data_IF_126866380577
#
_entry.id   IF_126866380577
#
_cell.length_a   1.000
_cell.length_b   1.000
_cell.length_c   1.000
_cell.angle_alpha   90.00
_cell.angle_beta   90.00
_cell.angle_gamma   90.00
#
_symmetry.space_group_name_H-M   'P 1'
#
loop_
_entity.id
_entity.type
_entity.pdbx_description
1 polymer ?
#
# COMPACT_ATOMS: atom_id res chain seq x y z
N UNK A 1 10.51 28.60 -52.02
CA UNK A 1 11.52 27.39 -50.98
C UNK A 1 10.10 26.58 -50.51
N UNK A 2 9.86 25.67 -50.22
CA UNK A 2 8.72 24.98 -49.39
C UNK A 2 9.54 23.78 -48.60
N UNK A 3 9.29 24.61 -47.10
CA UNK A 3 9.99 24.18 -45.71
C UNK A 3 8.94 23.00 -45.79
N UNK A 4 9.63 21.47 -45.98
CA UNK A 4 8.68 20.17 -45.58
C UNK A 4 9.81 19.60 -44.17
N UNK A 5 8.69 19.65 -43.24
CA UNK A 5 9.73 18.95 -41.86
C UNK A 5 9.21 17.34 -42.21
N UNK A 6 10.33 16.81 -42.08
CA UNK A 6 10.16 15.01 -42.05
C UNK A 6 9.63 15.03 -40.66
N UNK A 7 8.40 14.23 -40.28
CA UNK A 7 7.90 13.42 -39.37
C UNK A 7 8.06 11.81 -39.34
N UNK A 8 9.03 11.48 -38.17
CA UNK A 8 9.14 10.29 -38.40
C UNK A 8 8.07 8.93 -38.36
N UNK A 9 8.20 8.38 -39.25
CA UNK A 9 7.06 7.26 -39.63
C UNK A 9 6.79 6.59 -38.25
N UNK A 10 5.83 6.66 -37.86
CA UNK A 10 5.31 5.69 -36.44
C UNK A 10 5.85 3.93 -36.45
N UNK A 11 6.63 3.62 -36.28
CA UNK A 11 6.98 2.01 -36.10
C UNK A 11 5.73 1.20 -36.24
N UNK A 12 6.00 0.42 -36.71
CA UNK A 12 4.55 -0.52 -36.69
C UNK A 12 3.46 -0.63 -35.69
N UNK A 13 2.49 -0.73 -35.15
CA UNK A 13 1.65 -0.95 -33.96
C UNK A 13 2.24 -2.01 -33.97
N UNK A 14 1.63 -2.06 -32.39
CA UNK A 14 2.10 -3.48 -31.39
C UNK A 14 1.42 -4.38 -32.36
N UNK A 15 1.26 -5.67 -32.50
CA UNK A 15 0.52 -6.73 -32.60
C UNK A 15 -0.44 -7.21 -31.86
N UNK A 16 -1.99 -6.92 -32.19
CA UNK A 16 -3.22 -7.22 -31.95
C UNK A 16 -3.13 -8.35 -31.17
N UNK A 17 -3.65 -8.48 -30.00
CA UNK A 17 -4.31 -9.62 -29.02
C UNK A 17 -5.16 -10.62 -29.83
N UNK A 18 -5.33 -11.45 -30.31
CA UNK A 18 -5.86 -12.82 -30.80
C UNK A 18 -6.82 -13.47 -29.22
N UNK A 19 -7.56 -12.63 -28.71
CA UNK A 19 -8.03 -13.70 -28.28
C UNK A 19 -8.79 -14.90 -27.81
N UNK A 20 -9.27 -15.52 -29.48
CA UNK A 20 -9.08 -16.72 -29.66
C UNK A 20 -8.41 -17.63 -29.25
N UNK A 21 -6.59 -17.33 -28.95
CA UNK A 21 -5.52 -17.73 -28.73
C UNK A 21 -5.53 -17.68 -26.89
N UNK A 22 -6.08 -16.88 -26.18
CA UNK A 22 -6.07 -16.89 -25.32
C UNK A 22 -6.34 -18.14 -24.08
N UNK A 23 -5.90 -18.85 -23.30
CA UNK A 23 -6.08 -19.83 -22.21
C UNK A 23 -6.06 -19.25 -20.80
N UNK A 24 -7.28 -18.49 -20.14
CA UNK A 24 -7.78 -18.29 -18.90
C UNK A 24 -7.62 -19.00 -17.88
N UNK A 25 -7.71 -20.62 -18.65
CA UNK A 25 -7.81 -21.83 -17.53
C UNK A 25 -9.16 -21.59 -16.68
N UNK A 26 -9.05 -21.45 -15.37
CA UNK A 26 -10.46 -21.73 -14.80
C UNK A 26 -10.67 -20.43 -14.31
N UNK A 27 -9.87 -19.31 -14.71
CA UNK A 27 -10.46 -17.65 -14.22
C UNK A 27 -11.08 -17.04 -15.18
N UNK A 28 -11.69 -16.15 -14.59
CA UNK A 28 -12.74 -15.47 -15.26
C UNK A 28 -12.71 -14.91 -16.41
N UNK A 29 -13.39 -14.66 -17.45
CA UNK A 29 -13.32 -14.37 -18.90
C UNK A 29 -14.02 -13.37 -19.15
N UNK A 30 -14.74 -12.62 -18.32
CA UNK A 30 -16.25 -11.68 -18.34
C UNK A 30 -16.39 -10.81 -16.79
N UNK A 31 -16.27 -9.62 -17.35
CA UNK A 31 -16.40 -8.78 -15.61
C UNK A 31 -17.63 -9.07 -14.87
N UNK A 32 -17.57 -9.29 -13.48
CA UNK A 32 -18.49 -9.56 -12.74
C UNK A 32 -19.82 -8.33 -13.12
N UNK A 33 -21.00 -8.60 -12.69
CA UNK A 33 -21.64 -7.36 -12.81
C UNK A 33 -21.69 -6.48 -11.55
N UNK A 34 -22.06 -5.35 -11.88
CA UNK A 34 -21.77 -4.46 -10.24
C UNK A 34 -21.98 -5.13 -9.34
N UNK A 35 -21.16 -4.80 -8.54
CA UNK A 35 -20.81 -5.54 -6.96
C UNK A 35 -21.65 -5.05 -5.69
N UNK A 36 -22.13 -3.46 -6.35
CA UNK A 36 -23.24 -3.19 -5.61
C UNK A 36 -22.95 -2.50 -4.34
N UNK A 37 -23.75 -2.79 -3.49
CA UNK A 37 -23.44 -2.13 -1.85
C UNK A 37 -22.81 -3.29 -1.04
N UNK A 38 -21.97 -2.91 -0.23
CA UNK A 38 -20.84 -3.81 1.07
C UNK A 38 -22.23 -4.80 1.64
N UNK A 39 -21.78 -5.93 2.06
CA UNK A 39 -22.83 -7.32 2.73
C UNK A 39 -23.26 -6.54 3.76
N UNK A 40 -22.54 -5.68 4.95
CA UNK A 40 -22.52 -5.50 6.28
C UNK A 40 -21.95 -4.33 6.53
N UNK A 41 -22.37 -4.24 7.69
CA UNK A 41 -21.18 -2.81 8.50
C UNK A 41 -19.87 -3.50 8.55
N UNK A 42 -19.44 -4.71 9.09
CA UNK A 42 -18.25 -5.31 8.69
C UNK A 42 -17.28 -4.96 7.50
N UNK A 43 -18.07 -5.53 6.25
CA UNK A 43 -17.56 -5.09 4.62
C UNK A 43 -17.30 -3.57 4.65
N UNK A 44 -18.28 -2.89 5.48
CA UNK A 44 -18.40 -1.21 5.66
C UNK A 44 -17.19 -0.84 6.05
N UNK A 45 -16.81 -1.38 7.37
CA UNK A 45 -15.72 -1.03 8.09
C UNK A 45 -14.22 -0.86 7.09
N UNK A 46 -14.14 -2.43 6.31
CA UNK A 46 -13.27 -2.95 5.51
C UNK A 46 -13.16 -1.78 4.44
N UNK A 47 -13.92 -1.82 3.69
CA UNK A 47 -14.23 -0.64 2.63
C UNK A 47 -13.48 0.74 3.02
N UNK A 48 -14.15 1.49 4.50
CA UNK A 48 -13.66 2.64 5.07
C UNK A 48 -11.94 2.31 5.18
N UNK A 49 -11.61 1.66 5.68
CA UNK A 49 -9.83 1.24 6.16
C UNK A 49 -9.43 1.40 4.71
N UNK A 50 -9.65 0.19 3.90
CA UNK A 50 -8.91 0.82 2.76
C UNK A 50 -8.89 1.95 1.99
N UNK A 51 -10.47 2.92 1.89
CA UNK A 51 -10.21 4.14 1.56
C UNK A 51 -9.01 4.98 2.19
N UNK A 52 -9.10 4.84 3.82
CA UNK A 52 -8.28 5.66 4.55
C UNK A 52 -6.95 5.56 3.89
N UNK A 53 -6.71 4.20 3.15
CA UNK A 53 -5.32 4.34 2.70
C UNK A 53 -4.27 5.90 2.09
N UNK A 54 -5.54 6.46 1.24
CA UNK A 54 -5.56 7.81 0.40
C UNK A 54 -4.82 8.87 1.52
N UNK A 55 -5.14 8.92 2.98
CA UNK A 55 -5.07 10.32 3.59
C UNK A 55 -3.61 9.56 4.55
N UNK A 56 -3.17 8.39 4.25
CA UNK A 56 -1.95 8.03 5.13
C UNK A 56 -0.33 8.46 4.85
N UNK A 57 0.17 10.03 5.40
CA UNK A 57 1.56 9.92 4.80
C UNK A 57 2.14 8.83 4.78
N UNK A 58 2.84 8.71 3.79
CA UNK A 58 3.90 7.40 3.79
C UNK A 58 5.55 7.87 4.25
N UNK A 59 5.92 7.23 4.88
CA UNK A 59 7.46 6.92 5.31
C UNK A 59 8.45 8.08 4.51
N UNK A 60 8.30 7.78 3.22
CA UNK A 60 9.52 8.47 2.08
C UNK A 60 9.18 9.73 1.62
N UNK A 61 7.74 10.40 1.82
CA UNK A 61 7.40 11.76 2.17
C UNK A 61 7.76 12.64 2.78
N UNK A 62 8.59 12.01 4.14
CA UNK A 62 9.15 12.19 5.51
C UNK A 62 11.14 12.39 5.48
N UNK A 63 11.54 11.18 4.82
CA UNK A 63 12.48 11.34 4.36
C UNK A 63 13.10 9.58 3.42
N UNK A 64 13.16 10.57 2.18
CA UNK A 64 13.28 10.17 0.89
C UNK A 64 14.20 8.63 0.96
N UNK A 65 14.85 7.95 1.73
CA UNK A 65 15.43 7.19 2.26
C UNK A 65 14.55 5.93 2.81
N UNK A 66 13.24 6.95 3.17
CA UNK A 66 12.42 5.57 3.68
C UNK A 66 11.37 5.18 3.04
N UNK A 67 12.15 4.19 2.41
CA UNK A 67 11.95 3.39 1.09
C UNK A 67 11.25 1.87 0.90
N UNK A 68 11.83 1.02 1.78
CA UNK A 68 12.37 -0.24 1.81
C UNK A 68 10.71 -0.49 2.47
N UNK A 69 10.29 -1.93 2.10
CA UNK A 69 9.00 -2.26 2.94
C UNK A 69 9.68 -2.92 4.14
N UNK A 70 9.07 -2.84 5.25
CA UNK A 70 9.08 -3.42 6.51
C UNK A 70 9.27 -5.01 6.06
N UNK A 71 10.51 -5.40 5.91
CA UNK A 71 10.66 -6.95 6.59
C UNK A 71 11.38 -7.59 7.68
N UNK A 72 10.76 -6.75 8.47
CA UNK A 72 10.81 -6.89 9.82
C UNK A 72 10.05 -5.91 10.91
N UNK A 73 9.24 -6.62 11.47
CA UNK A 73 8.80 -6.82 13.23
C UNK A 73 7.80 -5.47 13.26
N UNK A 74 7.75 -4.93 12.88
CA UNK A 74 6.89 -3.87 13.63
C UNK A 74 5.39 -3.19 12.88
N UNK A 75 5.48 -3.24 11.52
CA UNK A 75 4.08 -3.30 10.94
C UNK A 75 4.26 -3.24 9.37
N UNK A 76 2.94 -3.64 8.94
CA UNK A 76 3.41 -4.02 7.57
C UNK A 76 2.25 -3.21 7.08
N UNK A 77 2.67 -2.63 6.23
CA UNK A 77 1.49 -1.53 5.08
C UNK A 77 0.34 -2.51 5.43
N UNK A 78 -0.88 -1.94 5.56
CA UNK A 78 -2.54 -2.88 5.76
C UNK A 78 -3.13 -2.18 6.15
N UNK A 79 -4.65 -2.35 5.69
CA UNK A 79 -5.68 -1.54 6.42
C UNK A 79 -6.17 -2.65 7.48
N UNK A 80 -7.17 -1.90 8.35
CA UNK A 80 -7.32 -2.41 9.55
C UNK A 80 -8.77 -2.29 10.20
N UNK A 81 -9.41 -3.19 9.43
CA UNK A 81 -10.94 -3.45 10.11
C UNK A 81 -11.79 -3.63 11.29
N UNK A 82 -10.90 -3.73 12.25
CA UNK A 82 -11.27 -4.17 13.66
C UNK A 82 -9.96 -4.31 14.27
N UNK A 83 -9.87 -3.39 15.82
CA UNK A 83 -9.25 -3.55 16.92
C UNK A 83 -8.11 -4.58 17.15
N UNK A 84 -8.26 -5.74 16.82
CA UNK A 84 -7.27 -6.73 17.02
C UNK A 84 -5.75 -6.79 15.84
N UNK A 85 -6.56 -6.55 14.76
CA UNK A 85 -5.98 -6.29 14.24
C UNK A 85 -4.55 -4.70 14.44
N UNK A 86 -4.55 -4.15 15.35
CA UNK A 86 -3.70 -3.30 15.91
C UNK A 86 -2.72 -3.96 16.84
N UNK A 87 -2.93 -5.19 16.82
CA UNK A 87 -1.42 -5.82 17.85
C UNK A 87 -0.44 -6.12 17.02
N UNK A 88 -0.76 -6.08 15.26
CA UNK A 88 0.85 -6.04 14.54
C UNK A 88 1.50 -4.86 14.47
N UNK A 89 0.80 -3.50 14.93
CA UNK A 89 1.12 -2.17 14.68
C UNK A 89 1.88 -1.52 15.99
N UNK A 90 1.08 -1.99 16.96
CA UNK A 90 1.77 -1.41 18.31
C UNK A 90 2.18 -2.28 19.80
N UNK A 91 2.96 -2.10 20.26
CA UNK A 91 3.59 -2.69 21.12
C UNK A 91 2.73 -2.92 22.96
N UNK A 92 2.44 -4.02 23.03
CA UNK A 92 1.69 -4.51 24.38
C UNK A 92 0.52 -5.17 23.61
N UNK A 93 -0.03 -5.29 24.79
CA UNK A 93 -1.22 -6.05 25.12
C UNK A 93 -2.45 -5.52 25.22
N UNK A 94 -2.43 -3.94 25.27
CA UNK A 94 -3.68 -3.50 25.79
C UNK A 94 -4.14 -2.26 24.99
N UNK A 95 -3.30 -1.89 23.88
CA UNK A 95 -3.94 -1.03 22.88
C UNK A 95 -5.20 -1.33 22.06
N UNK A 96 -4.94 -3.05 21.18
CA UNK A 96 -5.96 -2.83 20.83
C UNK A 96 -7.34 -3.16 21.65
N UNK A 97 -7.30 -3.71 22.95
CA UNK A 97 -8.15 -3.30 24.12
C UNK A 97 -9.09 -2.39 24.06
N UNK A 98 -7.76 -0.90 24.32
CA UNK A 98 -8.18 0.26 24.70
C UNK A 98 -8.92 0.73 23.10
N UNK A 99 -8.84 0.41 21.98
CA UNK A 99 -9.35 0.93 21.00
C UNK A 99 -10.59 0.36 20.66
N UNK A 100 -10.86 -0.99 20.81
CA UNK A 100 -12.00 -1.53 21.35
C UNK A 100 -13.04 -0.65 21.77
N UNK A 101 -12.57 -0.38 22.99
CA UNK A 101 -13.40 0.16 24.28
C UNK A 101 -13.78 1.58 24.09
N UNK A 102 -13.03 2.40 23.07
CA UNK A 102 -13.80 3.69 22.48
C UNK A 102 -14.08 3.10 20.97
N UNK A 103 -14.93 2.19 20.86
CA UNK A 103 -15.52 1.87 19.60
C UNK A 103 -14.59 1.95 18.71
N UNK A 104 -13.61 1.88 18.22
CA UNK A 104 -12.76 1.67 17.32
C UNK A 104 -13.19 1.50 15.48
N UNK A 105 -13.33 2.01 14.66
CA UNK A 105 -13.81 2.09 13.79
C UNK A 105 -13.58 1.09 12.02
N UNK A 106 -12.40 1.92 11.94
CA UNK A 106 -11.67 1.80 10.41
C UNK A 106 -10.06 2.49 11.16
N UNK A 107 -9.24 1.91 10.26
CA UNK A 107 -7.78 1.95 10.17
C UNK A 107 -6.41 1.65 9.16
N UNK A 108 -5.84 2.75 9.11
CA UNK A 108 -5.19 2.10 7.72
C UNK A 108 -3.17 2.40 8.87
N UNK A 109 -2.18 1.40 7.88
CA UNK A 109 -0.92 2.09 8.36
C UNK A 109 -0.07 1.81 7.50
N UNK A 110 0.59 2.58 7.06
CA UNK A 110 1.85 2.49 6.26
C UNK A 110 3.13 2.63 6.80
N UNK A 111 4.39 1.52 6.70
CA UNK A 111 5.23 1.40 7.69
C UNK A 111 6.71 1.18 6.17
N UNK A 112 8.19 1.91 6.64
CA UNK A 112 9.35 1.80 6.38
C UNK A 112 10.44 1.79 6.89
N UNK A 113 11.47 1.76 6.27
CA UNK A 113 12.58 1.66 6.84
C UNK A 113 13.71 2.13 5.84
N UNK A 114 14.62 2.42 5.78
CA UNK A 114 15.96 2.95 5.40
C UNK A 114 16.80 1.27 4.42
N UNK A 115 16.79 1.33 3.30
CA UNK A 115 17.85 0.03 3.11
C UNK A 115 18.40 -0.57 3.67
N UNK A 116 18.64 -1.77 4.06
CA UNK A 116 19.14 -2.45 4.54
C UNK A 116 20.87 -2.40 3.47
N UNK A 117 22.45 -2.47 4.45
CA UNK A 117 23.33 -2.36 3.44
C UNK A 117 23.56 -3.47 2.48
N UNK A 118 24.04 -3.75 1.35
CA UNK A 118 24.85 -5.20 0.71
C UNK A 118 25.22 -5.91 1.79
N UNK A 119 25.01 -6.85 1.29
CA UNK A 119 25.37 -8.18 1.85
C UNK A 119 26.90 -8.17 2.35
N UNK A 120 27.38 -8.00 3.38
CA UNK A 120 28.76 -7.55 3.78
C UNK A 120 29.39 -6.05 3.47
N UNK A 121 28.63 -5.28 3.63
CA UNK A 121 29.52 -4.46 4.06
C UNK A 121 28.89 -4.20 5.63
N UNK A 122 29.50 -2.92 6.18
CA UNK A 122 28.98 -2.48 7.49
C UNK A 122 27.58 -1.56 7.10
N UNK A 123 26.91 -1.57 8.40
CA UNK A 123 25.51 -0.88 8.37
C UNK A 123 26.07 0.46 7.42
N UNK A 124 24.82 1.16 6.56
CA UNK A 124 24.89 2.38 6.20
C UNK A 124 24.47 3.47 7.56
N UNK A 125 25.03 4.62 7.35
CA UNK A 125 25.07 6.07 8.39
C UNK A 125 23.70 5.57 8.73
N UNK A 126 23.20 5.30 9.92
CA UNK A 126 21.81 5.37 10.67
C UNK A 126 21.00 4.74 10.35
N UNK A 127 20.28 3.55 10.31
CA UNK A 127 19.29 3.05 9.89
C UNK A 127 17.84 3.57 10.39
N UNK A 128 16.87 4.16 9.97
CA UNK A 128 15.96 4.34 10.29
C UNK A 128 14.62 3.67 10.30
N UNK A 129 13.31 3.72 11.00
CA UNK A 129 11.87 2.88 10.83
C UNK A 129 11.03 4.32 10.99
N UNK A 130 9.82 4.29 10.27
CA UNK A 130 9.01 5.06 10.30
C UNK A 130 7.41 4.25 10.17
N UNK A 131 6.65 4.09 11.49
CA UNK A 131 5.15 3.13 10.44
C UNK A 131 4.65 4.60 11.03
N UNK A 132 3.32 4.84 10.21
CA UNK A 132 2.49 6.08 10.02
C UNK A 132 0.85 5.03 10.00
N UNK A 133 0.25 5.20 11.40
CA UNK A 133 -1.31 4.92 11.45
C UNK A 133 -2.31 6.28 11.73
N UNK A 134 -3.20 5.82 11.17
CA UNK A 134 -4.48 6.93 11.00
C UNK A 134 -5.52 6.02 11.44
N UNK A 135 -5.96 5.97 12.82
CA UNK A 135 -6.93 5.17 13.49
C UNK A 135 -8.29 6.03 13.77
N UNK A 136 -9.43 5.37 13.39
CA UNK A 136 -10.92 6.53 13.33
C UNK A 136 -11.94 5.77 14.23
N UNK A 137 -11.94 6.64 14.76
CA UNK A 137 -13.07 6.60 16.46
C UNK A 137 -14.72 7.13 15.55
N UNK A 138 -15.43 6.73 16.31
CA UNK A 138 -16.97 7.74 16.36
C UNK A 138 -16.68 9.17 16.49
N UNK A 139 -16.07 9.47 17.03
CA UNK A 139 -16.33 10.94 17.32
C UNK A 139 -15.02 11.42 17.66
N UNK A 140 -14.98 13.12 17.63
CA UNK A 140 -13.73 13.76 18.21
C UNK A 140 -13.72 13.62 19.68
N UNK A 141 -14.80 12.92 20.86
CA UNK A 141 -14.18 12.81 22.27
C UNK A 141 -13.76 11.64 22.28
N UNK A 142 -14.21 10.62 21.68
CA UNK A 142 -13.74 8.98 21.76
C UNK A 142 -12.36 9.02 21.31
N UNK A 143 -11.96 10.15 20.00
CA UNK A 143 -10.14 9.79 19.29
C UNK A 143 -9.97 10.64 20.54
N UNK A 144 -9.96 11.53 21.40
CA UNK A 144 -9.13 12.02 22.27
C UNK A 144 -8.87 11.15 23.53
N UNK A 145 -10.08 10.11 23.81
CA UNK A 145 -10.64 9.61 24.91
C UNK A 145 -9.30 8.17 24.62
N UNK A 146 -9.25 7.97 23.13
CA UNK A 146 -8.35 6.91 22.93
C UNK A 146 -6.94 7.00 22.72
N UNK A 147 -7.02 8.70 22.55
CA UNK A 147 -5.11 8.56 22.51
C UNK A 147 -4.55 9.00 23.68
N UNK A 148 -5.58 9.79 24.57
CA UNK A 148 -4.72 9.96 26.05
C UNK A 148 -4.73 7.81 26.56
N UNK A 149 -6.00 6.88 26.70
CA UNK A 149 -5.55 5.97 27.21
C UNK A 149 -4.15 4.97 26.69
N UNK A 150 -4.27 5.17 25.14
CA UNK A 150 -3.07 4.64 24.08
C UNK A 150 -1.90 5.30 25.20
N UNK A 151 -2.02 6.39 24.77
CA UNK A 151 -0.34 7.28 25.75
C UNK A 151 -0.08 6.63 26.57
N UNK A 152 -0.98 6.52 27.80
CA UNK A 152 -0.81 6.34 29.13
C UNK A 152 -0.16 4.74 29.22
N UNK A 153 -0.90 3.67 27.98
CA UNK A 153 -0.89 2.79 28.46
C UNK A 153 0.80 2.28 27.55
N UNK A 154 1.11 3.18 26.70
CA UNK A 154 2.87 2.96 25.78
C UNK A 154 3.67 3.08 26.95
N UNK A 155 3.37 4.66 27.94
CA UNK A 155 4.70 4.60 29.05
C UNK A 155 4.13 3.22 29.96
N UNK A 156 3.76 3.11 30.41
CA UNK A 156 3.49 1.86 31.18
C UNK A 156 3.92 0.55 30.59
N UNK A 157 4.13 0.85 29.16
CA UNK A 157 4.54 -0.97 28.56
C UNK A 157 6.09 -1.22 28.66
N UNK A 158 6.75 -2.11 29.51
CA UNK A 158 8.26 -2.11 29.17
C UNK A 158 8.49 -3.33 28.29
N UNK A 159 9.74 -2.25 27.41
CA UNK A 159 10.34 -2.54 25.99
C UNK A 159 10.97 -3.88 26.22
N UNK A 160 11.61 -4.61 24.93
CA UNK A 160 12.86 -5.29 25.30
C UNK A 160 13.98 -5.16 25.55
N UNK A 161 14.79 -6.03 26.85
CA UNK A 161 15.85 -6.20 27.59
C UNK A 161 15.04 -5.26 28.96
N UNK A 162 14.15 -4.65 29.09
CA UNK A 162 13.48 -4.77 30.49
C UNK A 162 13.48 -3.48 30.72
N UNK A 163 13.60 -2.93 29.35
CA UNK A 163 13.52 -0.81 29.34
C UNK A 163 12.29 -0.40 29.62
N UNK A 164 12.21 0.50 30.50
CA UNK A 164 10.60 1.08 30.35
C UNK A 164 11.08 2.67 29.56
N UNK A 165 10.30 2.93 28.91
CA UNK A 165 9.75 4.18 28.17
C UNK A 165 9.79 5.27 28.95
N UNK A 166 10.38 6.24 28.59
CA UNK A 166 10.32 7.98 29.48
C UNK A 166 9.64 8.64 28.27
N UNK A 167 8.88 9.83 28.70
CA UNK A 167 8.53 10.97 28.25
C UNK A 167 9.15 11.46 26.96
N UNK A 168 8.53 11.61 25.59
CA UNK A 168 9.41 12.42 24.48
C UNK A 168 8.39 13.38 24.33
N UNK A 169 8.85 14.86 24.67
CA UNK A 169 8.26 15.95 23.94
C UNK A 169 8.56 15.89 22.65
N UNK A 170 7.53 16.70 22.05
CA UNK A 170 7.26 17.15 20.51
C UNK A 170 6.75 18.51 20.59
N UNK A 171 7.67 19.77 20.34
CA UNK A 171 7.19 20.77 20.64
C UNK A 171 6.41 21.26 19.69
N UNK A 172 6.35 20.81 18.52
CA UNK A 172 5.59 21.81 17.73
C UNK A 172 4.06 20.89 18.08
N UNK A 173 3.84 19.83 18.65
CA UNK A 173 2.74 19.30 18.58
C UNK A 173 2.75 18.71 20.01
N UNK A 174 2.64 19.89 21.26
CA UNK A 174 2.40 19.60 22.83
C UNK A 174 1.54 18.62 23.38
N UNK A 175 0.63 18.38 22.41
CA UNK A 175 -1.03 17.87 22.93
C UNK A 175 -0.43 16.16 22.19
N UNK A 176 0.30 16.25 21.68
CA UNK A 176 1.20 14.75 21.14
C UNK A 176 1.66 13.51 22.67
N UNK A 177 1.05 12.61 22.81
CA UNK A 177 1.55 11.66 23.69
C UNK A 177 2.06 11.04 23.36
N UNK A 178 3.92 11.06 23.36
CA UNK A 178 4.73 10.18 23.08
C UNK A 178 6.09 9.72 23.97
N UNK A 179 6.35 8.47 23.53
CA UNK A 179 7.22 8.19 24.91
C UNK A 179 8.41 7.42 24.07
N UNK A 180 9.48 6.87 24.71
CA UNK A 180 11.00 6.82 23.57
C UNK A 180 11.58 5.89 25.10
N UNK A 181 12.42 4.95 24.12
CA UNK A 181 13.23 3.94 25.19
C UNK A 181 14.06 3.88 24.30
N UNK A 182 15.44 4.31 24.78
CA UNK A 182 16.70 3.77 24.50
C UNK A 182 17.13 2.37 24.39
N UNK A 183 16.76 1.35 23.38
CA UNK A 183 17.18 -0.10 23.16
C UNK A 183 18.51 -0.14 22.74
N UNK A 184 18.66 -1.45 22.69
CA UNK A 184 20.15 -1.67 21.92
C UNK A 184 20.47 -1.47 20.52
N UNK A 185 19.18 -1.28 19.59
CA UNK A 185 18.81 -0.70 18.49
C UNK A 185 18.97 0.28 18.00
N UNK A 186 19.05 1.71 19.41
CA UNK A 186 18.86 2.85 19.36
C UNK A 186 17.84 3.20 19.72
N UNK A 187 17.45 4.74 19.52
CA UNK A 187 15.83 4.86 20.20
C UNK A 187 14.58 5.05 19.21
N UNK A 188 13.63 4.15 20.61
CA UNK A 188 12.25 3.74 19.42
C UNK A 188 11.41 4.46 20.05
N UNK A 189 10.63 5.77 19.69
CA UNK A 189 9.70 6.20 19.95
C UNK A 189 8.69 5.74 19.63
N UNK A 190 6.98 5.63 19.98
CA UNK A 190 5.53 5.42 20.03
C UNK A 190 5.03 6.70 20.24
N UNK A 191 3.84 7.49 19.50
CA UNK A 191 2.72 8.64 19.79
C UNK A 191 2.06 8.46 19.76
N UNK A 192 1.00 9.08 20.28
CA UNK A 192 -1.00 9.02 19.69
C UNK A 192 -0.81 10.42 20.08
N UNK A 193 -1.75 10.88 18.78
CA UNK A 193 -2.17 12.36 18.38
C UNK A 193 -3.72 12.60 17.99
N UNK A 194 -4.14 13.28 19.35
CA UNK A 194 -5.98 13.20 18.63
C UNK A 194 -6.07 14.02 17.88
N UNK A 195 -6.73 13.93 16.68
CA UNK A 195 -6.53 15.47 15.37
C UNK A 195 -8.21 14.74 14.79
N UNK A 196 -9.29 15.29 15.20
CA UNK A 196 -10.55 15.37 14.98
C UNK A 196 -11.02 13.82 15.61
N UNK A 197 -11.62 13.43 14.27
CA UNK A 197 -12.41 11.73 15.24
C UNK A 197 -11.05 10.91 14.43
N UNK A 198 -9.86 11.17 14.53
CA UNK A 198 -8.85 9.55 14.56
C UNK A 198 -7.58 9.97 15.43
N UNK A 199 -7.13 9.28 15.83
CA UNK A 199 -5.75 9.24 16.84
C UNK A 199 -4.35 8.83 15.19
N UNK A 200 -3.82 9.69 14.78
CA UNK A 200 -2.71 9.29 14.55
C UNK A 200 -1.60 9.05 15.31
N UNK A 201 -1.56 7.16 14.86
CA UNK A 201 -0.02 6.60 15.94
C UNK A 201 1.12 6.78 14.79
N UNK A 202 2.27 7.33 15.34
CA UNK A 202 3.78 6.93 15.00
C UNK A 202 4.50 6.07 15.71
N UNK A 203 5.31 4.83 15.09
CA UNK A 203 6.49 4.24 15.58
C UNK A 203 7.37 4.82 14.51
N UNK A 204 8.36 5.55 15.72
CA UNK A 204 9.87 6.22 15.08
C UNK A 204 10.79 5.48 15.41
N UNK A 205 12.05 4.82 15.09
CA UNK A 205 13.12 4.62 15.21
C UNK A 205 14.39 4.93 14.64
N UNK A 206 15.38 5.83 15.26
CA UNK A 206 16.95 5.91 14.94
C UNK A 206 17.92 5.70 15.83
N UNK A 207 19.03 5.37 15.31
CA UNK A 207 20.57 5.17 16.06
C UNK A 207 20.75 6.58 16.19
N UNK A 208 20.65 7.63 15.73
CA UNK A 208 21.40 8.99 16.47
C UNK A 208 20.63 9.70 17.52
N UNK A 209 19.47 10.00 17.82
CA UNK A 209 19.11 10.20 19.34
C UNK A 209 17.17 10.09 19.62
N UNK A 210 16.85 10.17 20.42
CA UNK A 210 15.22 10.65 20.34
C UNK A 210 15.35 11.86 20.31
N UNK A 211 15.72 12.75 19.94
CA UNK A 211 15.69 14.51 19.37
C UNK A 211 15.07 14.15 17.94
N UNK A 212 16.29 13.36 16.98
CA UNK A 212 16.00 12.56 15.51
C UNK A 212 14.39 11.64 15.78
N UNK A 213 13.94 11.09 16.35
CA UNK A 213 12.79 10.39 16.39
C UNK A 213 11.37 10.97 16.86
N UNK A 214 11.93 12.25 17.59
CA UNK A 214 10.67 13.22 17.74
C UNK A 214 10.48 14.34 16.59
N UNK A 215 11.78 14.32 15.63
CA UNK A 215 11.64 15.06 14.65
C UNK A 215 10.64 14.52 13.13
N UNK A 216 11.08 13.26 13.12
CA UNK A 216 10.41 12.62 12.61
C UNK A 216 9.36 12.27 12.30
N UNK A 217 8.69 12.31 13.93
CA UNK A 217 6.89 12.44 14.59
C UNK A 217 6.61 13.64 14.17
N UNK A 218 7.30 14.72 14.42
CA UNK A 218 7.22 15.58 13.96
C UNK A 218 6.61 16.12 12.88
N UNK A 219 7.36 16.00 12.08
CA UNK A 219 7.37 16.27 10.71
C UNK A 219 6.42 15.06 9.52
N UNK A 220 5.88 13.88 10.34
CA UNK A 220 4.91 13.20 10.04
C UNK A 220 3.45 13.62 10.14
N UNK A 221 3.23 14.32 10.93
CA UNK A 221 2.28 14.87 12.19
C UNK A 221 1.87 16.53 10.99
N UNK A 222 2.84 17.16 10.28
CA UNK A 222 2.55 18.19 9.56
C UNK A 222 2.15 18.00 8.06
N UNK A 223 2.16 16.43 7.78
CA UNK A 223 1.90 15.94 6.42
C UNK A 223 0.01 15.45 7.32
N UNK A 224 0.56 14.70 7.88
CA UNK A 224 -1.00 13.76 8.29
C UNK A 224 -1.52 14.50 8.50
N UNK A 225 -1.59 15.85 9.67
CA UNK A 225 -3.34 16.79 9.95
C UNK A 225 -4.02 17.41 8.41
N UNK A 226 -3.01 18.13 7.80
CA UNK A 226 -3.88 18.41 6.67
C UNK A 226 -4.22 17.20 5.21
N UNK A 227 -3.55 16.09 5.55
CA UNK A 227 -4.01 15.31 4.84
C UNK A 227 -5.32 14.13 5.07
N UNK A 228 -5.54 14.38 6.69
CA UNK A 228 -7.32 13.87 7.18
C UNK A 228 -8.28 15.41 6.79
N UNK A 229 -7.28 16.33 6.98
CA UNK A 229 -9.00 17.14 7.18
C UNK A 229 -9.79 17.22 5.56
N UNK A 230 -8.74 16.41 4.51
CA UNK A 230 -9.21 16.43 3.33
C UNK A 230 -10.21 15.34 2.96
N UNK A 231 -9.76 13.70 4.05
CA UNK A 231 -10.63 12.75 3.92
C UNK A 231 -12.16 13.15 4.10
N UNK A 232 -13.12 12.68 3.24
CA UNK A 232 -14.37 12.64 3.15
C UNK A 232 -14.57 11.39 4.22
N UNK A 233 -14.89 10.96 5.38
CA UNK A 233 -15.47 10.39 6.16
C UNK A 233 -16.54 9.65 5.58
N UNK A 234 -17.11 8.39 5.90
CA UNK A 234 -18.23 7.95 5.91
C UNK A 234 -18.84 8.04 7.13
N UNK A 235 -19.67 8.91 7.36
CA UNK A 235 -20.88 8.52 8.50
C UNK A 235 -20.77 7.26 8.92
N UNK A 236 -20.45 6.91 10.73
CA UNK A 236 -20.36 5.70 10.79
C UNK A 236 -21.39 5.11 11.21
N UNK A 237 -23.37 5.13 11.14
CA UNK A 237 -24.02 4.64 11.00
C UNK A 237 -24.39 4.63 9.33
N UNK A 238 -23.36 5.11 8.28
CA UNK A 238 -23.93 4.42 6.57
C UNK A 238 -22.45 3.55 5.99
N UNK A 239 -21.58 3.36 7.08
CA UNK A 239 -20.73 2.57 6.09
C UNK A 239 -21.42 1.11 6.13
N UNK A 240 -22.40 0.55 5.87
CA UNK A 240 -23.11 -0.63 5.39
C UNK A 240 -23.70 -0.34 4.38
N UNK A 241 -23.62 1.07 4.02
CA UNK A 241 -24.18 1.94 2.68
C UNK A 241 -23.23 1.38 1.70
N UNK A 242 -21.69 1.99 2.06
CA UNK A 242 -20.37 1.59 0.79
C UNK A 242 -21.11 0.97 -0.07
N UNK A 243 -20.60 1.97 -1.55
CA UNK A 243 -20.12 0.81 -2.57
C UNK A 243 -18.86 0.10 -2.47
N UNK A 244 -19.38 -1.00 -2.85
CA UNK A 244 -18.13 -2.14 -2.85
C UNK A 244 -17.38 -1.89 -4.12
N UNK A 245 -17.73 -1.31 -5.35
CA UNK A 245 -16.86 -0.68 -5.97
C UNK A 245 -17.79 0.35 -7.02
N UNK A 246 -17.29 1.61 -6.53
CA UNK A 246 -17.68 2.72 -6.96
C UNK A 246 -17.56 3.26 -8.19
N UNK A 247 -15.78 2.38 -8.49
CA UNK A 247 -15.24 2.72 -9.95
C UNK A 247 -15.48 1.48 -11.45
N UNK A 248 -16.25 0.29 -10.89
CA UNK A 248 -16.76 -0.56 -11.86
C UNK A 248 -15.24 -1.19 -11.77
N UNK A 249 -13.98 -0.75 -11.89
CA UNK A 249 -12.96 -1.45 -11.66
C UNK A 249 -12.36 -2.72 -11.44
N UNK A 250 -12.69 -2.58 -9.92
CA UNK A 250 -12.85 -4.18 -9.19
C UNK A 250 -13.66 -5.21 -9.99
N UNK A 251 -14.85 -4.96 -10.10
CA UNK A 251 -15.61 -5.70 -11.20
C UNK A 251 -14.66 -6.08 -12.15
N UNK A 252 -14.11 -5.43 -12.74
CA UNK A 252 -12.88 -5.77 -14.08
C UNK A 252 -11.73 -6.40 -13.58
N UNK A 253 -11.58 -6.52 -12.86
CA UNK A 253 -10.55 -7.57 -11.59
C UNK A 253 -10.37 -8.58 -11.56
N UNK A 254 -9.35 -9.66 -12.00
CA UNK A 254 -9.87 -10.68 -11.95
C UNK A 254 -9.56 -11.29 -10.40
N UNK A 255 -10.74 -12.04 -9.59
CA UNK A 255 -10.78 -11.72 -8.33
C UNK A 255 -9.79 -12.89 -7.46
N UNK A 256 -9.29 -12.76 -6.10
CA UNK A 256 -8.77 -13.71 -5.37
C UNK A 256 -9.35 -14.15 -4.80
N UNK A 257 -9.56 -16.00 -5.07
CA UNK A 257 -10.26 -16.71 -4.24
C UNK A 257 -10.56 -16.70 -2.83
N UNK A 258 -9.30 -15.98 -1.83
CA UNK A 258 -9.77 -15.86 -0.54
C UNK A 258 -8.80 -14.51 -0.78
N UNK A 259 -9.35 -13.40 -0.64
CA UNK A 259 -9.11 -11.84 -0.66
C UNK A 259 -8.14 -11.72 1.19
N UNK A 260 -6.84 -11.24 1.10
CA UNK A 260 -6.94 -10.34 1.83
C UNK A 260 -7.54 -9.25 2.13
N UNK A 261 -7.36 -8.48 3.21
CA UNK A 261 -7.80 -7.33 3.81
C UNK A 261 -7.55 -6.44 3.00
N UNK A 262 -6.25 -5.95 2.07
CA UNK A 262 -5.86 -4.84 0.92
C UNK A 262 -5.95 -5.62 -0.30
N UNK A 263 -6.45 -6.91 -0.59
CA UNK A 263 -7.41 -7.34 -1.64
C UNK A 263 -8.67 -6.79 -1.71
N UNK A 264 -9.51 -6.98 -2.62
CA UNK A 264 -11.20 -6.66 -3.24
C UNK A 264 -10.78 -5.18 -3.18
N UNK A 265 -10.06 -4.19 -3.62
CA UNK A 265 -10.12 -2.70 -3.33
C UNK A 265 -9.58 -2.38 -4.12
N UNK A 266 -10.25 -1.31 -4.59
CA UNK A 266 -9.53 0.28 -5.44
C UNK A 266 -9.04 1.35 -4.60
N UNK A 267 -7.62 1.53 -5.00
CA UNK A 267 -6.77 2.59 -4.08
C UNK A 267 -6.40 3.52 -5.15
N UNK A 268 -6.97 5.08 -4.70
CA UNK A 268 -6.76 6.28 -5.48
C UNK A 268 -4.98 5.92 -5.55
N UNK A 269 -4.31 7.10 -6.49
CA UNK A 269 -2.82 6.73 -6.96
C UNK A 269 -1.92 6.84 -5.41
N UNK A 270 -2.18 7.89 -4.61
CA UNK A 270 -1.44 8.09 -3.60
C UNK A 270 -1.24 6.98 -2.42
N UNK A 271 -2.42 6.23 -2.33
CA UNK A 271 -2.43 5.41 -1.02
C UNK A 271 -1.77 3.87 -1.63
N UNK A 272 -2.29 3.82 -3.09
CA UNK A 272 -1.36 2.30 -3.70
C UNK A 272 0.14 2.61 -3.72
N UNK A 273 0.52 3.53 -3.29
CA UNK A 273 1.95 3.91 -3.25
C UNK A 273 2.25 3.30 -2.07
N UNK A 274 1.65 2.81 -1.12
CA UNK A 274 1.78 2.36 0.66
C UNK A 274 2.46 1.20 0.13
N UNK A 275 1.98 0.40 -1.17
CA UNK A 275 2.23 -0.87 -1.51
C UNK A 275 3.27 -1.32 -2.13
N UNK A 276 4.35 -0.30 -2.96
CA UNK A 276 5.24 0.02 -3.24
C UNK A 276 6.48 -0.31 -3.04
N UNK A 277 7.24 -1.07 -3.43
CA UNK A 277 8.72 -1.62 -3.38
C UNK A 277 9.63 0.00 -3.52
N UNK A 278 9.19 0.76 -4.35
CA UNK A 278 9.78 1.54 -4.74
C UNK A 278 8.42 3.18 -4.74
N UNK A 279 8.08 3.51 -3.82
CA UNK A 279 7.17 4.49 -4.33
C UNK A 279 7.73 5.91 -4.58
N UNK A 280 8.76 6.56 -4.65
CA UNK A 280 9.13 7.25 -5.24
C UNK A 280 9.25 7.29 -6.84
N UNK A 281 9.75 6.40 -7.03
CA UNK A 281 9.74 6.29 -8.52
C UNK A 281 8.61 6.06 -8.93
N UNK A 282 7.64 5.06 -8.12
CA UNK A 282 6.24 4.70 -8.41
C UNK A 282 5.07 6.27 -8.28
N UNK A 283 5.59 7.14 -7.66
CA UNK A 283 4.73 8.55 -7.93
C UNK A 283 5.41 8.50 -9.45
N UNK A 284 6.26 8.96 -9.27
CA UNK A 284 6.92 9.28 -10.96
C UNK A 284 6.70 8.94 -12.32
N UNK A 285 6.21 7.52 -12.36
CA UNK A 285 5.33 7.04 -12.87
C UNK A 285 3.92 7.36 -12.96
N UNK A 286 3.10 7.05 -11.71
CA UNK A 286 1.76 7.68 -11.73
C UNK A 286 1.88 8.92 -12.06
N UNK A 287 2.47 9.97 -12.25
CA UNK A 287 2.23 11.00 -12.79
C UNK A 287 2.48 10.88 -14.52
N UNK A 288 3.30 10.61 -14.65
CA UNK A 288 3.70 10.19 -16.47
C UNK A 288 2.97 9.56 -16.77
N UNK A 289 2.41 8.62 -16.05
CA UNK A 289 1.41 7.61 -16.99
C UNK A 289 0.01 8.43 -16.80
N UNK A 290 -0.41 9.25 -15.76
CA UNK A 290 -1.60 9.52 -15.43
C UNK A 290 -2.50 8.60 -15.21
N UNK A 291 -1.87 8.16 -13.63
CA UNK A 291 -2.55 6.88 -13.13
C UNK A 291 -3.59 7.42 -11.99
N UNK A 292 -5.01 6.94 -12.27
CA UNK A 292 -6.22 7.27 -11.49
C UNK A 292 -6.21 6.29 -11.06
N UNK A 293 -6.51 5.08 -10.98
CA UNK A 293 -7.11 4.27 -9.83
C UNK A 293 -6.17 3.26 -9.69
N UNK A 294 -6.02 2.07 -8.68
CA UNK A 294 -5.38 1.10 -8.96
C UNK A 294 -6.52 0.24 -8.24
N UNK A 295 -6.71 -0.86 -9.08
CA UNK A 295 -7.51 -2.22 -8.42
C UNK A 295 -6.75 -3.15 -8.03
N UNK A 296 -6.33 -3.68 -6.74
CA UNK A 296 -5.45 -4.86 -6.23
C UNK A 296 -6.68 -6.10 -5.87
N UNK A 297 -6.42 -7.00 -6.45
CA UNK A 297 -7.67 -8.43 -5.97
C UNK A 297 -5.92 -9.72 -6.77
N UNK A 298 -6.36 -10.61 -7.28
CA UNK A 298 -6.01 -11.29 -7.87
C UNK A 298 -4.69 -11.27 -8.74
N UNK A 299 -5.21 -9.84 -9.36
CA UNK A 299 -4.45 -9.31 -10.44
C UNK A 299 -4.04 -7.85 -9.92
N UNK A 300 -2.93 -6.96 -10.45
CA UNK A 300 -2.87 -5.42 -10.07
C UNK A 300 -3.64 -4.65 -11.46
N UNK A 301 -4.22 -4.47 -11.18
CA UNK A 301 -4.79 -3.28 -12.59
C UNK A 301 -4.90 -1.68 -12.23
N UNK A 302 -4.03 -1.00 -13.40
CA UNK A 302 -3.79 0.13 -13.30
C UNK A 302 -4.26 1.28 -14.26
N UNK A 303 -5.43 1.83 -13.94
CA UNK A 303 -6.29 2.31 -14.83
C UNK A 303 -5.47 4.09 -15.31
N UNK A 304 -4.88 4.22 -16.77
CA UNK A 304 -4.49 4.86 -16.67
C UNK A 304 -5.45 6.41 -17.32
N UNK A 305 -4.99 7.72 -17.80
CA UNK A 305 -5.53 8.07 -18.57
C UNK A 305 -6.02 7.60 -20.12
N UNK A 306 -5.09 7.17 -20.75
CA UNK A 306 -5.10 6.76 -21.86
C UNK A 306 -3.82 5.28 -22.10
N UNK A 307 -4.21 4.59 -23.77
CA UNK A 307 -3.38 3.80 -23.73
C UNK A 307 -1.76 4.01 -23.72
N UNK A 308 -1.58 4.97 -23.70
CA UNK A 308 -0.02 6.10 -24.01
C UNK A 308 0.47 5.59 -22.27
N UNK A 309 -0.52 6.11 -21.57
CA UNK A 309 -0.03 5.99 -20.07
C UNK A 309 0.10 4.62 -19.73
N UNK A 310 -0.90 4.17 -20.23
CA UNK A 310 -1.25 2.62 -19.85
C UNK A 310 0.24 1.59 -20.11
N UNK A 311 1.23 2.01 -21.61
CA UNK A 311 1.62 1.56 -21.78
C UNK A 311 3.38 2.15 -20.83
N UNK A 312 3.60 3.41 -20.75
CA UNK A 312 4.28 4.20 -19.44
C UNK A 312 4.68 3.16 -18.14
N UNK A 313 2.85 2.90 -18.10
CA UNK A 313 2.88 2.25 -17.02
C UNK A 313 3.45 0.87 -17.12
N UNK A 314 3.60 0.28 -17.30
CA UNK A 314 3.52 -0.91 -18.23
C UNK A 314 5.12 -1.33 -18.63
N UNK A 315 5.31 -0.37 -18.97
CA UNK A 315 7.45 0.02 -18.75
C UNK A 315 7.59 0.43 -17.61
N UNK A 316 7.28 1.12 -16.69
CA UNK A 316 7.60 1.36 -15.14
C UNK A 316 7.18 0.79 -14.12
N UNK A 317 6.58 -0.33 -14.43
CA UNK A 317 6.18 -1.57 -13.58
C UNK A 317 7.40 -2.59 -13.55
N UNK A 318 7.88 -3.15 -14.70
CA UNK A 318 8.71 -3.43 -15.61
C UNK A 318 10.02 -3.26 -15.12
N UNK A 319 10.37 -1.57 -15.24
CA UNK A 319 11.60 -0.90 -14.39
C UNK A 319 11.84 -1.37 -12.75
N UNK A 320 10.84 -1.44 -12.17
CA UNK A 320 10.65 -1.33 -10.83
C UNK A 320 10.94 -2.71 -10.66
N UNK A 321 9.89 -3.66 -10.86
CA UNK A 321 9.55 -4.73 -10.15
C UNK A 321 10.76 -5.36 -10.74
N UNK A 322 11.32 -6.05 -12.05
CA UNK A 322 12.13 -6.97 -12.21
C UNK A 322 13.28 -7.05 -11.51
N UNK A 323 14.21 -5.69 -11.49
CA UNK A 323 14.87 -5.11 -10.85
C UNK A 323 14.83 -5.77 -8.74
N UNK A 324 13.85 -5.16 -8.70
CA UNK A 324 13.69 -5.66 -7.08
C UNK A 324 13.27 -7.18 -6.03
N UNK A 325 13.24 -8.05 -7.37
CA UNK A 325 12.63 -9.09 -7.42
C UNK A 325 13.69 -10.19 -7.92
N UNK A 326 14.64 -9.33 -8.86
CA UNK A 326 15.82 -10.22 -9.93
C UNK A 326 15.05 -11.40 -10.43
N UNK A 327 14.03 -11.07 -11.20
CA UNK A 327 13.42 -11.62 -12.14
C UNK A 327 14.12 -11.54 -13.74
N UNK A 328 14.79 -12.58 -14.58
CA UNK A 328 15.03 -12.47 -15.46
C UNK A 328 13.81 -12.79 -16.56
N UNK A 329 13.95 -12.45 -18.27
CA UNK A 329 12.93 -12.86 -19.18
C UNK A 329 12.48 -14.09 -18.98
N UNK A 330 11.46 -14.31 -19.44
CA UNK A 330 10.85 -15.91 -19.64
C UNK A 330 9.53 -15.54 -20.98
N UNK A 331 9.42 -16.95 -21.17
CA UNK A 331 8.30 -17.08 -22.27
C UNK A 331 7.15 -16.09 -21.92
N UNK A 332 6.43 -15.47 -23.24
CA UNK A 332 5.51 -14.68 -23.38
C UNK A 332 4.43 -15.69 -23.24
N UNK A 333 3.23 -14.91 -23.49
CA UNK A 333 1.39 -15.58 -23.39
C UNK A 333 1.14 -15.65 -24.74
N UNK A 334 0.77 -16.81 -24.94
CA UNK A 334 0.29 -17.10 -26.44
C UNK A 334 -1.29 -16.01 -27.14
N UNK A 335 -0.75 -15.95 -27.98
CA UNK A 335 -2.28 -14.56 -28.34
C UNK A 335 -1.91 -13.26 -27.60
N UNK A 336 -1.10 -12.87 -26.79
CA UNK A 336 -1.14 -12.20 -26.13
C UNK A 336 0.19 -11.03 -26.25
N UNK A 337 0.57 -10.45 -27.56
CA UNK A 337 2.18 -9.55 -27.75
C UNK A 337 1.95 -8.50 -26.49
N UNK A 338 1.88 -8.23 -25.77
CA UNK A 338 1.60 -7.22 -25.00
C UNK A 338 2.22 -7.60 -24.01
N UNK A 339 2.05 -8.91 -23.66
CA UNK A 339 2.60 -9.36 -21.83
C UNK A 339 3.96 -9.53 -22.53
N UNK A 340 4.41 -9.47 -20.62
CA UNK A 340 6.16 -9.69 -21.19
C UNK A 340 6.31 -10.42 -19.40
N UNK A 341 6.42 -11.39 -19.94
CA UNK A 341 6.29 -12.13 -18.72
C UNK A 341 7.85 -12.76 -18.26
N UNK A 342 8.14 -12.98 -16.64
CA UNK A 342 9.30 -13.34 -16.17
C UNK A 342 9.64 -14.21 -15.20
N UNK A 343 10.52 -14.90 -14.98
CA UNK A 343 10.90 -15.59 -13.58
C UNK A 343 12.35 -15.70 -13.00
N UNK A 344 12.21 -15.52 -11.49
CA UNK A 344 13.08 -15.26 -10.46
C UNK A 344 14.22 -16.80 -10.79
N UNK A 345 13.58 -17.44 -10.99
CA UNK A 345 13.98 -19.13 -10.88
C UNK A 345 13.46 -20.20 -9.29
N UNK A 346 13.99 -21.02 -9.66
CA UNK A 346 13.43 -21.73 -8.49
C UNK A 346 13.52 -21.62 -7.04
N UNK A 347 13.06 -20.70 -6.13
CA UNK A 347 13.31 -20.05 -4.95
C UNK A 347 13.43 -21.22 -3.95
N UNK A 348 14.61 -20.94 -3.15
CA UNK A 348 14.91 -21.80 -2.17
C UNK A 348 14.20 -20.55 -0.68
N UNK A 349 13.53 -19.61 -0.75
CA UNK A 349 12.35 -18.96 0.13
C UNK A 349 11.20 -18.79 -0.07
N UNK A 350 10.38 -18.28 1.12
CA UNK A 350 9.06 -18.17 1.15
C UNK A 350 8.45 -17.28 0.07
N UNK A 351 8.99 -16.75 -0.81
CA UNK A 351 8.83 -15.91 -2.10
C UNK A 351 8.11 -16.90 -3.57
N UNK A 352 7.78 -18.12 -2.71
CA UNK A 352 7.32 -19.30 -4.10
C UNK A 352 5.95 -18.46 -4.78
N UNK A 353 5.10 -18.05 -3.86
CA UNK A 353 4.09 -17.36 -4.46
C UNK A 353 4.06 -16.25 -5.78
N UNK A 354 5.47 -15.51 -5.96
CA UNK A 354 5.64 -14.34 -6.50
C UNK A 354 7.05 -14.78 -7.58
N UNK A 355 6.90 -16.15 -7.31
CA UNK A 355 8.34 -16.58 -8.91
C UNK A 355 7.80 -16.39 -9.95
N UNK A 356 7.24 -16.10 -10.56
CA UNK A 356 6.80 -16.04 -11.91
C UNK A 356 5.94 -14.11 -11.70
N UNK A 357 5.97 -13.56 -12.92
CA UNK A 357 5.52 -12.39 -12.71
C UNK A 357 4.92 -12.06 -14.41
N UNK A 358 4.40 -11.34 -14.95
CA UNK A 358 3.81 -11.25 -15.99
C UNK A 358 3.10 -9.93 -15.96
N UNK A 359 3.37 -8.51 -16.78
CA UNK A 359 2.71 -7.77 -16.81
C UNK A 359 2.58 -7.25 -18.47
N UNK A 360 1.20 -6.79 -18.91
CA UNK A 360 0.49 -6.76 -19.98
C UNK A 360 -0.57 -5.05 -19.97
N UNK A 361 -0.89 -4.58 -21.21
CA UNK A 361 -1.66 -3.58 -21.32
C UNK A 361 -3.09 -4.19 -22.22
N UNK A 362 -3.95 -3.14 -21.43
CA UNK A 362 -5.52 -3.58 -22.60
C UNK A 362 -6.05 -2.26 -22.67
N UNK A 363 -6.03 -1.48 -23.69
CA UNK A 363 -7.15 -0.40 -23.85
C UNK A 363 -5.84 0.57 -22.89
N UNK A 364 -6.74 1.43 -21.96
CA UNK A 364 -6.01 2.25 -21.21
C UNK A 364 -5.48 1.62 -19.51
N UNK A 365 -5.26 0.41 -19.87
CA UNK A 365 -4.54 -0.65 -18.48
C UNK A 365 -3.82 -0.51 -18.56
N UNK A 366 -2.49 -0.70 -17.75
CA UNK A 366 -1.72 -1.67 -17.53
C UNK A 366 -2.18 -2.33 -16.39
N UNK A 367 -1.52 -4.05 -16.02
CA UNK A 367 -1.82 -5.04 -15.19
C UNK A 367 -0.80 -6.20 -15.26
N UNK A 368 -0.74 -6.40 -14.05
CA UNK A 368 -0.23 -7.88 -13.61
C UNK A 368 -0.11 -8.48 -12.51
N UNK A 369 0.43 -9.72 -12.85
CA UNK A 369 0.11 -11.03 -11.81
C UNK A 369 1.37 -11.54 -11.84
N UNK A 370 1.25 -12.16 -10.59
CA UNK A 370 2.35 -13.28 -9.69
C UNK A 370 1.76 -14.33 -9.27
N UNK A 371 2.45 -15.65 -9.64
CA UNK A 371 2.52 -16.77 -9.54
C UNK A 371 3.06 -17.90 -9.05
N UNK A 372 3.15 -18.81 -8.28
CA UNK A 372 4.24 -19.86 -8.34
C UNK A 372 4.40 -20.68 -9.74
N UNK A 373 3.57 -20.42 -10.37
CA UNK A 373 3.94 -21.75 -11.74
C UNK A 373 3.61 -21.04 -12.70
N UNK A 374 4.50 -20.85 -14.24
CA UNK A 374 4.15 -20.30 -15.20
C UNK A 374 3.04 -19.95 -16.12
N UNK A 375 2.35 -21.23 -15.64
CA UNK A 375 1.11 -21.83 -16.70
C UNK A 375 -0.11 -20.63 -15.88
N UNK A 376 0.19 -21.03 -14.80
CA UNK A 376 -0.65 -19.80 -13.97
C UNK A 376 -1.10 -18.02 -14.37
N UNK A 377 0.47 -18.17 -14.14
CA UNK A 377 0.70 -16.77 -14.41
C UNK A 377 0.13 -16.23 -15.93
N UNK A 378 0.41 -17.00 -16.58
CA UNK A 378 -0.12 -16.87 -18.07
C UNK A 378 -1.43 -16.78 -18.05
N UNK A 379 -2.23 -17.75 -17.30
CA UNK A 379 -3.85 -18.14 -17.35
C UNK A 379 -3.95 -16.77 -16.23
N UNK A 380 -3.99 -15.89 -15.20
CA UNK A 380 -4.38 -14.76 -14.86
C UNK A 380 -4.28 -14.09 -15.57
N UNK A 381 -3.16 -13.87 -16.19
CA UNK A 381 -2.87 -12.28 -17.16
C UNK A 381 -3.83 -12.91 -18.39
N UNK A 382 -3.83 -14.03 -19.15
CA UNK A 382 -4.95 -14.17 -20.17
C UNK A 382 -6.31 -13.46 -19.72
N UNK A 383 -6.55 -14.26 -18.24
CA UNK A 383 -8.00 -13.68 -18.28
C UNK A 383 -8.42 -12.40 -18.03
N UNK A 384 -7.54 -11.26 -17.02
CA UNK A 384 -7.45 -10.06 -16.79
C UNK A 384 -7.66 -9.54 -18.04
N UNK A 385 -6.68 -9.55 -19.41
CA UNK A 385 -7.26 -9.09 -20.74
C UNK A 385 -8.50 -8.93 -21.45
N UNK A 386 -9.05 -10.37 -21.02
CA UNK A 386 -10.32 -10.79 -21.60
C UNK A 386 -11.68 -9.90 -20.72
N UNK A 387 -10.70 -9.60 -19.12
CA UNK A 387 -12.04 -9.00 -18.36
C UNK A 387 -12.01 -7.52 -18.93
N UNK A 388 -10.70 -6.96 -19.20
CA UNK A 388 -10.87 -5.68 -19.44
C UNK A 388 -11.37 -4.99 -20.82
N UNK A 389 -11.12 -6.04 -21.68
CA UNK A 389 -11.97 -5.57 -23.21
C UNK A 389 -12.73 -6.26 -23.49
N UNK A 390 -13.69 -7.94 -22.72
CA UNK A 390 -15.14 -7.87 -22.74
C UNK A 390 -16.14 -6.15 -22.50
N UNK A 391 -17.05 -5.89 -23.56
CA UNK A 391 -17.62 -4.66 -23.52
C UNK A 391 -18.65 -4.76 -22.10
#
# INVERSE_FOLDING_TARGET
MVTGSAVKSGGPAPAAANAALLDPGNYPRRPRPPLGTVADDAAGRRVEAQRMADMVTGPWQIDDKLISPTNAEIAPTTAISDPGRLSVLVRGETIAPIAASHHFVAGFVGGRTTPPPPKGQAGGDSPKILDNGVLRFPSTQDAADAAAAMGAADLGTVRPGNIWATRLPIPRYPNTLADVAALSGGFEAESFTAHGPYVFFQFAGSKESAAAAADMIAKTLDLQGPSADHFQATPVDQLATLPADPSGLLARTVPATDPNINQAAVYPPHGALLFRSDPVATQAMYNDAGIARVAADRTTVYEAVDSTGAQRAADGLARMDVPFLRYHSAPGVNGLPSARCFDRGPDSTDLGAVRFLCIATADRYAFKATAAQEIEAHQIIAAQYLMLTTP
#
